data_IF_270133255819
#
_entry.id   IF_270133255819
#
_cell.length_a   1.000
_cell.length_b   1.000
_cell.length_c   1.000
_cell.angle_alpha   90.00
_cell.angle_beta   90.00
_cell.angle_gamma   90.00
#
_symmetry.space_group_name_H-M   'P 1'
#
loop_
_entity.id
_entity.type
_entity.pdbx_description
1 polymer ?
#
# COMPACT_ATOMS: atom_id res chain seq x y z
N UNK A 1 -11.17 2.26 54.11
CA UNK A 1 -10.43 0.56 53.71
C UNK A 1 -11.38 0.62 52.08
N UNK A 2 -10.46 -0.07 50.88
CA UNK A 2 -10.49 -0.82 50.02
C UNK A 2 -11.78 -0.26 49.03
N UNK A 3 -11.63 0.68 47.91
CA UNK A 3 -11.90 0.83 46.83
C UNK A 3 -12.18 -0.47 45.68
N UNK A 4 -13.29 -0.35 45.01
CA UNK A 4 -13.59 -1.72 44.03
C UNK A 4 -14.06 -1.11 43.05
N UNK A 5 -12.67 -1.04 42.08
CA UNK A 5 -12.81 -0.05 40.49
C UNK A 5 -14.01 -1.35 39.80
N UNK A 6 -14.39 -0.37 38.75
CA UNK A 6 -15.61 -0.92 37.79
C UNK A 6 -15.38 -0.92 36.52
N UNK A 7 -13.99 -0.60 36.10
CA UNK A 7 -13.33 -0.24 34.93
C UNK A 7 -12.85 -1.58 34.06
N UNK A 8 -13.61 -2.68 34.22
CA UNK A 8 -13.25 -3.86 33.19
C UNK A 8 -14.45 -3.56 32.19
N UNK A 9 -14.25 -2.52 31.08
CA UNK A 9 -14.79 -2.72 29.93
C UNK A 9 -14.03 -3.04 28.77
N UNK A 10 -14.37 -4.28 28.15
CA UNK A 10 -13.23 -4.71 27.37
C UNK A 10 -13.46 -3.81 26.17
N UNK A 11 -11.55 -3.66 26.38
CA UNK A 11 -11.14 -2.88 24.85
C UNK A 11 -10.03 -5.04 24.31
N UNK A 12 -11.64 -5.26 23.58
CA UNK A 12 -10.51 -6.77 22.77
C UNK A 12 -10.38 -5.43 21.79
N UNK A 13 -9.29 -5.18 21.55
CA UNK A 13 -8.37 -4.75 20.13
C UNK A 13 -8.09 -6.01 19.56
N UNK A 14 -8.42 -6.31 18.51
CA UNK A 14 -7.65 -7.94 17.81
C UNK A 14 -6.30 -6.66 18.06
N UNK A 15 -5.36 -7.33 18.24
CA UNK A 15 -3.75 -6.75 18.08
C UNK A 15 -3.46 -8.64 17.10
N UNK A 16 -3.70 -7.86 15.81
CA UNK A 16 -3.33 -8.81 14.74
C UNK A 16 -1.86 -8.85 15.34
N UNK A 17 -1.13 -9.59 15.76
CA UNK A 17 0.00 -9.91 15.94
C UNK A 17 0.63 -9.76 14.29
N UNK A 18 2.27 -9.13 14.28
CA UNK A 18 2.63 -8.65 13.14
C UNK A 18 2.75 -10.50 12.28
N UNK A 19 2.34 -10.37 11.25
CA UNK A 19 2.65 -11.77 10.54
C UNK A 19 3.73 -11.39 10.09
N UNK A 20 4.98 -12.08 10.99
CA UNK A 20 6.63 -11.63 10.50
C UNK A 20 6.58 -12.17 8.91
N UNK A 21 5.82 -12.84 8.25
CA UNK A 21 5.66 -13.37 7.06
C UNK A 21 5.40 -12.50 5.94
N UNK A 22 6.21 -11.91 5.21
CA UNK A 22 5.24 -11.30 3.90
C UNK A 22 4.52 -11.98 3.02
N UNK A 23 3.54 -11.48 1.96
CA UNK A 23 2.97 -12.38 0.91
C UNK A 23 4.20 -13.02 -0.01
N UNK A 24 4.02 -14.11 -0.64
CA UNK A 24 5.25 -15.04 -1.16
C UNK A 24 5.26 -14.85 -2.52
N UNK A 25 6.34 -14.04 -2.64
CA UNK A 25 6.98 -13.59 -3.62
C UNK A 25 7.25 -11.94 -3.98
N UNK A 26 7.01 -11.35 -2.00
CA UNK A 26 7.40 -9.79 -2.22
C UNK A 26 8.94 -10.73 -1.58
N UNK A 27 10.00 -9.43 -2.04
CA UNK A 27 11.00 -10.08 -2.14
C UNK A 27 12.24 -8.56 -1.10
N UNK A 28 11.04 -7.34 -0.88
CA UNK A 28 11.84 -6.71 -0.14
C UNK A 28 11.30 -6.90 0.95
N UNK A 29 12.11 -6.24 2.19
CA UNK A 29 12.12 -6.83 3.22
C UNK A 29 10.90 -5.56 3.99
N UNK A 30 10.29 -6.09 5.08
CA UNK A 30 9.46 -5.25 5.86
C UNK A 30 9.56 -4.07 6.22
N UNK A 31 10.92 -3.83 6.24
CA UNK A 31 11.47 -2.25 7.00
C UNK A 31 11.22 -1.45 5.06
N UNK A 32 11.56 -2.03 4.44
CA UNK A 32 11.90 -1.10 2.98
C UNK A 32 10.45 -1.11 2.63
N UNK A 33 9.21 -1.92 2.62
CA UNK A 33 7.72 -1.38 2.65
C UNK A 33 7.68 -0.14 3.92
N UNK A 34 7.76 -0.21 5.16
CA UNK A 34 7.58 0.98 5.97
C UNK A 34 8.19 1.54 6.22
N UNK A 35 9.41 2.41 4.83
CA UNK A 35 10.10 3.06 4.61
C UNK A 35 9.20 3.78 3.48
N UNK A 36 8.75 3.09 2.19
CA UNK A 36 8.10 3.64 1.66
C UNK A 36 6.83 3.92 1.95
N UNK A 37 6.34 3.47 2.97
CA UNK A 37 5.03 4.03 2.64
C UNK A 37 5.28 5.32 4.10
N UNK A 38 6.06 5.65 4.60
CA UNK A 38 6.09 6.41 5.33
C UNK A 38 7.20 7.94 4.93
N UNK A 39 7.80 7.13 3.52
CA UNK A 39 8.29 8.71 2.77
C UNK A 39 6.88 9.04 1.75
N UNK A 40 6.20 8.20 1.32
CA UNK A 40 5.06 8.65 0.84
C UNK A 40 4.03 9.42 1.83
N UNK A 41 4.11 8.92 3.10
CA UNK A 41 2.99 9.42 3.75
C UNK A 41 3.39 10.94 3.92
N UNK A 42 4.82 11.28 4.39
CA UNK A 42 5.59 12.35 4.77
C UNK A 42 5.45 13.33 2.85
N UNK A 43 5.76 12.90 2.06
CA UNK A 43 5.61 12.92 0.72
C UNK A 43 4.11 14.17 0.25
N UNK A 44 3.09 13.47 0.88
CA UNK A 44 1.36 14.16 1.08
C UNK A 44 1.61 15.71 1.13
N UNK A 45 2.31 16.21 2.50
CA UNK A 45 2.68 17.68 2.47
C UNK A 45 3.78 18.77 1.85
N UNK A 46 3.98 17.85 0.75
CA UNK A 46 5.19 18.69 -0.10
C UNK A 46 4.22 19.52 -1.50
N UNK A 47 4.54 20.03 -2.01
CA UNK A 47 4.49 20.25 -3.60
C UNK A 47 4.32 18.94 -4.74
N UNK A 48 3.85 19.20 -5.73
CA UNK A 48 3.77 17.60 -6.49
C UNK A 48 4.90 18.04 -7.45
N UNK A 49 5.54 19.16 -7.74
CA UNK A 49 6.34 19.50 -8.08
C UNK A 49 8.07 19.09 -7.55
N UNK A 50 8.04 19.43 -6.03
CA UNK A 50 8.71 18.58 -4.87
C UNK A 50 9.26 17.06 -4.99
N UNK A 51 8.08 16.27 -5.47
CA UNK A 51 8.34 14.72 -4.93
C UNK A 51 8.86 14.07 -5.91
N UNK A 52 9.84 13.51 -6.08
CA UNK A 52 10.83 13.23 -7.41
C UNK A 52 10.04 11.40 -7.93
N UNK A 53 9.13 11.75 -8.73
CA UNK A 53 8.39 10.34 -9.40
C UNK A 53 8.48 10.77 -11.02
N UNK A 54 9.41 10.19 -11.77
CA UNK A 54 9.85 10.47 -12.70
C UNK A 54 8.79 9.42 -13.87
N UNK A 55 7.93 8.70 -13.48
CA UNK A 55 6.92 8.29 -14.00
C UNK A 55 5.51 8.72 -13.66
N UNK A 56 5.45 9.21 -12.97
CA UNK A 56 4.18 10.40 -12.95
C UNK A 56 4.02 12.20 -12.76
N UNK A 57 3.10 12.33 -13.60
CA UNK A 57 2.83 14.32 -14.20
C UNK A 57 2.45 14.47 -12.37
N UNK A 58 3.07 16.14 -12.57
CA UNK A 58 2.71 16.54 -11.19
C UNK A 58 1.04 16.26 -10.51
N UNK A 59 -0.22 17.01 -11.31
CA UNK A 59 -1.51 16.31 -11.17
C UNK A 59 -1.90 15.09 -10.81
N UNK A 60 -0.98 14.17 -11.04
CA UNK A 60 -1.34 12.71 -10.77
C UNK A 60 -0.64 12.24 -9.47
N UNK A 61 0.52 13.37 -8.62
CA UNK A 61 1.48 12.24 -7.51
C UNK A 61 0.56 12.61 -6.20
N UNK A 62 -0.50 13.41 -6.41
CA UNK A 62 -1.71 13.23 -5.07
C UNK A 62 -2.42 11.63 -4.58
N UNK A 63 -2.64 11.20 -6.06
CA UNK A 63 -3.14 9.64 -6.36
C UNK A 63 -2.33 8.55 -6.74
N UNK A 64 -0.83 9.20 -7.23
CA UNK A 64 0.21 7.72 -6.97
C UNK A 64 0.39 7.73 -5.65
N UNK A 65 0.95 8.93 -4.68
CA UNK A 65 0.95 8.66 -3.47
C UNK A 65 -0.26 7.97 -1.98
N UNK A 66 -1.48 8.41 -2.58
CA UNK A 66 -2.33 7.83 -2.41
C UNK A 66 -1.82 5.53 -2.61
N UNK A 67 -1.91 5.42 -3.75
CA UNK A 67 -1.96 4.48 -3.87
C UNK A 67 -0.63 3.56 -3.37
N UNK A 68 0.20 4.31 -3.31
CA UNK A 68 1.54 3.44 -3.06
C UNK A 68 1.30 3.29 -1.20
N UNK A 69 0.90 4.03 -0.65
CA UNK A 69 0.46 3.98 0.76
C UNK A 69 -0.38 2.71 0.73
N UNK A 70 -1.12 2.46 0.08
CA UNK A 70 -2.63 1.91 0.26
C UNK A 70 -1.59 0.38 -0.01
N UNK A 71 -1.19 0.46 -1.30
CA UNK A 71 -0.56 -0.67 -1.31
C UNK A 71 0.32 -0.94 -0.08
N UNK A 72 1.39 -0.44 0.11
CA UNK A 72 2.55 -0.69 1.42
C UNK A 72 1.76 -1.42 2.29
N UNK A 73 0.81 -0.29 2.88
CA UNK A 73 -0.54 -1.27 4.21
C UNK A 73 -1.12 -2.75 3.83
N UNK A 74 -1.16 -2.96 2.28
CA UNK A 74 -1.52 -3.86 1.86
C UNK A 74 -1.03 -5.25 1.93
N UNK A 75 0.36 -5.34 1.64
CA UNK A 75 1.44 -6.07 1.65
C UNK A 75 2.05 -5.95 3.01
N UNK A 76 1.96 -5.51 3.74
CA UNK A 76 2.04 -5.43 5.24
C UNK A 76 1.11 -5.91 6.27
N UNK A 77 0.13 -6.56 5.86
CA UNK A 77 -0.88 -6.57 6.31
C UNK A 77 -2.28 -5.80 7.00
N UNK A 78 -2.29 -4.52 6.95
CA UNK A 78 -2.45 -3.12 7.37
C UNK A 78 -3.60 -2.71 7.06
N UNK A 79 -4.40 -3.02 5.86
CA UNK A 79 -4.96 -2.68 5.05
C UNK A 79 -6.01 -4.39 4.91
N UNK A 80 -7.35 -4.53 4.88
CA UNK A 80 -8.17 -5.74 4.86
C UNK A 80 -7.83 -5.77 2.86
N UNK A 81 -8.52 -4.72 2.39
CA UNK A 81 -8.98 -4.40 1.09
C UNK A 81 -7.55 -4.59 -0.13
N UNK A 82 -7.36 -5.19 -1.08
CA UNK A 82 -7.06 -4.93 -2.23
C UNK A 82 -6.92 -3.45 -2.54
N UNK A 83 -6.07 -3.21 -2.83
CA UNK A 83 -5.73 -1.46 -3.38
C UNK A 83 -6.85 -1.12 -4.89
N UNK A 84 -6.96 -1.98 -4.97
CA UNK A 84 -7.45 -1.67 -6.96
C UNK A 84 -9.14 -2.55 -6.88
N UNK A 85 -9.42 -3.63 -6.79
CA UNK A 85 -10.61 -3.86 -6.94
C UNK A 85 -11.44 -4.53 -5.54
N UNK A 86 -10.52 -3.88 -4.23
CA UNK A 86 -11.29 -4.06 -2.61
C UNK A 86 -11.43 -4.85 -2.11
N UNK A 87 -10.85 -6.05 -2.89
CA UNK A 87 -11.84 -7.06 -2.79
C UNK A 87 -10.83 -7.93 -1.17
N UNK A 88 -10.84 -8.36 0.04
CA UNK A 88 -10.41 -8.87 1.29
C UNK A 88 -10.08 -10.18 0.28
N UNK A 89 -8.76 -10.51 1.13
CA UNK A 89 -8.23 -11.78 0.66
C UNK A 89 -7.18 -12.25 2.40
N UNK A 90 -7.28 -13.45 2.51
CA UNK A 90 -5.78 -14.14 3.76
C UNK A 90 -5.42 -13.45 3.87
N UNK A 91 -4.21 -12.62 5.27
CA UNK A 91 -2.92 -12.15 5.05
C UNK A 91 -2.34 -13.35 5.29
N UNK A 92 -0.94 -13.87 4.87
CA UNK A 92 -0.22 -13.16 3.89
C UNK A 92 -0.59 -13.87 2.64
N UNK A 93 -1.60 -14.76 2.49
CA UNK A 93 -1.84 -15.08 1.17
C UNK A 93 -2.57 -14.57 -0.07
N UNK A 94 -1.77 -13.33 -0.05
CA UNK A 94 -2.41 -12.09 -0.51
C UNK A 94 -2.19 -12.12 -2.28
N UNK A 95 -2.95 -12.17 -3.58
CA UNK A 95 -2.69 -12.46 -4.59
C UNK A 95 -2.11 -11.29 -5.20
N UNK A 96 -0.75 -10.99 -5.49
CA UNK A 96 0.23 -9.85 -5.61
C UNK A 96 -0.12 -9.79 -7.27
N UNK A 97 0.24 -10.67 -7.77
CA UNK A 97 0.63 -11.43 -9.25
C UNK A 97 -0.88 -10.38 -9.76
N UNK A 98 -2.05 -10.99 -9.39
CA UNK A 98 -3.50 -10.64 -9.75
C UNK A 98 -3.69 -9.39 -9.81
N UNK A 99 -3.23 -8.27 -8.75
CA UNK A 99 -3.65 -6.84 -8.27
C UNK A 99 -2.35 -6.24 -9.36
N UNK A 100 -1.59 -6.87 -9.55
CA UNK A 100 -0.79 -6.29 -10.49
C UNK A 100 -1.20 -5.94 -12.37
N UNK A 101 -1.88 -7.45 -12.36
CA UNK A 101 -2.70 -7.30 -13.49
C UNK A 101 -4.12 -6.52 -13.40
N UNK A 102 -4.73 -6.19 -12.30
CA UNK A 102 -5.83 -5.19 -12.55
C UNK A 102 -5.11 -3.77 -12.51
N UNK A 103 -4.16 -3.49 -11.79
CA UNK A 103 -3.66 -2.21 -12.33
C UNK A 103 -3.55 -1.73 -13.76
N UNK A 104 -2.46 -2.76 -14.24
CA UNK A 104 -2.52 -2.98 -16.08
C UNK A 104 -3.87 -3.10 -16.65
N UNK A 105 -4.95 -3.57 -16.14
CA UNK A 105 -6.63 -3.64 -16.86
C UNK A 105 -7.24 -1.95 -16.52
N UNK A 106 -6.79 -1.73 -15.06
CA UNK A 106 -7.26 -0.20 -15.03
C UNK A 106 -6.79 0.65 -16.03
N UNK A 107 -5.16 0.97 -16.07
CA UNK A 107 -4.49 2.15 -17.28
C UNK A 107 -5.13 1.95 -18.98
N UNK A 108 -5.08 0.59 -18.60
CA UNK A 108 -5.34 0.55 -20.52
C UNK A 108 -6.55 -0.14 -21.06
N UNK A 109 -7.24 -0.90 -20.30
CA UNK A 109 -8.48 -1.44 -20.73
C UNK A 109 -9.60 -0.45 -20.49
N UNK A 110 -9.33 0.38 -19.48
CA UNK A 110 -10.40 0.80 -18.41
C UNK A 110 -11.42 0.31 -17.26
N UNK A 111 -11.06 -0.48 -17.12
CA UNK A 111 -12.00 -1.22 -15.83
C UNK A 111 -11.42 -0.58 -14.72
N UNK A 112 -12.38 -0.66 -13.69
CA UNK A 112 -12.64 0.08 -12.59
C UNK A 112 -12.46 2.25 -12.90
N UNK A 113 -13.40 1.98 -13.42
CA UNK A 113 -14.04 3.26 -13.83
C UNK A 113 -13.99 4.76 -12.73
N UNK A 114 -13.75 4.16 -11.29
CA UNK A 114 -13.72 4.80 -10.34
C UNK A 114 -12.02 5.06 -9.62
N UNK A 115 -10.77 4.28 -10.48
CA UNK A 115 -9.78 4.33 -10.47
C UNK A 115 -8.80 4.95 -11.48
N UNK A 116 -8.11 6.10 -10.84
CA UNK A 116 -7.74 6.83 -12.07
C UNK A 116 -6.38 6.33 -12.62
N UNK A 117 -5.84 6.72 -13.58
CA UNK A 117 -4.78 5.64 -14.23
C UNK A 117 -3.13 6.00 -13.39
N UNK A 118 -3.30 7.38 -12.64
CA UNK A 118 -2.32 7.57 -11.44
C UNK A 118 -2.34 6.82 -10.63
N UNK A 119 -3.61 6.72 -9.93
CA UNK A 119 -3.35 5.48 -8.58
C UNK A 119 -3.44 3.94 -9.03
N UNK A 120 -3.61 4.04 -10.27
CA UNK A 120 -3.46 2.36 -10.89
C UNK A 120 -2.29 2.28 -11.18
N UNK A 121 -1.34 3.38 -11.92
CA UNK A 121 0.10 3.36 -11.99
C UNK A 121 0.88 3.25 -10.87
N UNK A 122 0.32 3.82 -9.77
CA UNK A 122 0.65 3.21 -8.31
C UNK A 122 0.82 2.47 -7.67
N UNK A 123 -0.07 1.74 -7.80
CA UNK A 123 -0.18 0.42 -7.17
C UNK A 123 0.71 -0.23 -7.98
N UNK A 124 0.53 -0.30 -9.50
CA UNK A 124 1.75 -1.03 -10.07
C UNK A 124 3.18 -1.48 -10.04
N UNK A 125 3.69 0.03 -9.81
CA UNK A 125 4.88 0.49 -9.97
C UNK A 125 5.52 -0.11 -8.20
N UNK A 126 4.58 0.00 -7.44
CA UNK A 126 4.75 -0.30 -5.90
C UNK A 126 4.94 -1.94 -5.89
N UNK A 127 4.11 -2.39 -6.51
CA UNK A 127 4.26 -4.17 -6.55
C UNK A 127 5.14 -4.48 -7.48
N UNK A 128 5.85 -3.74 -8.78
CA UNK A 128 6.73 -4.17 -9.45
C UNK A 128 7.99 -4.16 -8.32
N UNK A 129 8.10 -3.11 -7.41
CA UNK A 129 9.18 -3.15 -7.07
C UNK A 129 8.99 -3.54 -5.62
N UNK A 130 8.22 -4.04 -5.18
CA UNK A 130 7.65 -4.89 -3.88
C UNK A 130 8.46 -6.34 -4.65
N UNK A 131 8.39 -6.85 -5.84
CA UNK A 131 8.39 -8.39 -5.98
C UNK A 131 9.80 -8.33 -6.93
N UNK A 132 10.78 -7.48 -7.46
CA UNK A 132 11.80 -7.37 -7.86
C UNK A 132 12.97 -6.97 -7.27
N UNK A 133 14.00 -7.45 -7.47
CA UNK A 133 15.15 -6.63 -6.75
C UNK A 133 15.51 -5.54 -8.24
N UNK A 134 15.31 -5.79 -9.24
CA UNK A 134 15.79 -5.13 -10.53
C UNK A 134 14.89 -3.79 -10.96
N UNK A 135 13.82 -3.62 -10.21
CA UNK A 135 13.07 -2.33 -10.48
C UNK A 135 13.42 -0.87 -9.15
N UNK A 136 12.83 -0.06 -9.56
CA UNK A 136 13.16 1.17 -9.42
C UNK A 136 12.47 1.46 -8.48
N UNK A 137 12.78 1.92 -7.26
CA UNK A 137 11.66 2.90 -6.11
C UNK A 137 10.61 3.57 -6.51
N UNK A 138 9.54 3.82 -6.03
CA UNK A 138 7.84 4.28 -6.38
C UNK A 138 8.49 6.03 -6.91
N UNK A 139 9.48 6.10 -5.55
CA UNK A 139 9.62 7.54 -4.52
C UNK A 139 11.10 7.51 -4.65
N UNK A 140 11.94 8.63 -5.64
CA UNK A 140 13.48 8.69 -5.24
C UNK A 140 13.08 9.73 -3.81
N UNK A 141 14.02 9.75 -2.84
CA UNK A 141 14.81 11.20 -1.96
C UNK A 141 15.30 12.37 -2.32
#
# INVERSE_FOLDING_TARGET
>A
MAETSWWNRGNTQPTQAPARDLPAGVTRSRGELEKLRDDAVASQAREPGDVRMMWCSPDGVASALEAIIHTTRWLLGERDGAPISRTLYDYPDLPVGRIAGHATDAIFEGRWPEVSEWYAGGVKRTLEWATSVDKERPIFE
#
